data_IF_439066169377
#
_entry.id   IF_439066169377
#
_cell.length_a   1.000
_cell.length_b   1.000
_cell.length_c   1.000
_cell.angle_alpha   90.00
_cell.angle_beta   90.00
_cell.angle_gamma   90.00
#
_symmetry.space_group_name_H-M   'P 1'
#
loop_
_entity.id
_entity.type
_entity.pdbx_description
1 polymer ?
#
# COMPACT_ATOMS: atom_id res chain seq x y z
N UNK A 1 16.64 -21.47 1.09
CA UNK A 1 16.43 -20.03 1.68
C UNK A 1 15.55 -21.11 3.19
N UNK A 2 16.15 -21.29 4.18
CA UNK A 2 16.11 -22.27 5.38
C UNK A 2 15.46 -21.13 6.22
N UNK A 3 14.38 -20.07 5.80
CA UNK A 3 13.50 -19.41 6.75
C UNK A 3 13.03 -20.33 7.93
N UNK A 4 12.96 -20.06 9.15
CA UNK A 4 12.11 -20.13 10.18
C UNK A 4 11.28 -19.34 10.75
N UNK A 5 10.27 -19.47 10.78
CA UNK A 5 8.86 -18.43 11.03
C UNK A 5 9.07 -19.12 12.57
N UNK A 6 8.34 -17.56 13.54
CA UNK A 6 8.72 -17.79 14.77
C UNK A 6 7.55 -17.32 15.41
N UNK A 7 6.42 -17.52 15.78
CA UNK A 7 4.94 -17.40 16.55
C UNK A 7 5.18 -17.00 17.84
N UNK A 8 4.57 -15.74 18.38
CA UNK A 8 3.95 -14.90 19.50
C UNK A 8 3.14 -16.07 20.11
N UNK A 9 2.99 -16.20 21.50
CA UNK A 9 2.30 -17.08 22.47
C UNK A 9 2.82 -16.37 23.45
N UNK A 10 1.53 -15.45 24.00
CA UNK A 10 1.94 -14.79 24.92
C UNK A 10 3.42 -14.29 25.33
N UNK A 11 3.92 -14.57 26.39
CA UNK A 11 5.29 -14.25 26.65
C UNK A 11 6.46 -15.54 26.15
N UNK A 12 5.90 -15.68 25.21
CA UNK A 12 7.07 -17.17 24.68
C UNK A 12 6.83 -16.87 22.88
N UNK A 13 7.99 -17.18 22.21
CA UNK A 13 8.30 -17.55 21.37
C UNK A 13 8.32 -19.06 20.51
N UNK A 14 7.42 -19.28 20.36
CA UNK A 14 7.64 -20.90 19.43
C UNK A 14 8.32 -20.53 17.72
N UNK A 15 8.96 -21.65 17.75
CA UNK A 15 9.64 -21.79 16.06
C UNK A 15 8.35 -22.87 15.88
N UNK A 16 7.78 -22.59 14.79
CA UNK A 16 6.76 -23.44 14.00
C UNK A 16 7.75 -24.37 12.88
N UNK A 17 7.81 -25.91 13.11
CA UNK A 17 8.06 -26.42 11.97
C UNK A 17 7.59 -26.17 11.04
N UNK A 18 8.99 -26.62 9.73
CA UNK A 18 8.81 -26.07 8.71
C UNK A 18 7.98 -26.60 7.62
N UNK A 19 7.29 -27.72 7.97
CA UNK A 19 6.21 -28.27 7.40
C UNK A 19 4.82 -27.68 7.48
N UNK A 20 4.74 -27.20 8.91
CA UNK A 20 3.00 -26.91 9.58
C UNK A 20 3.32 -25.54 8.80
N UNK A 21 4.27 -24.46 8.74
CA UNK A 21 4.01 -23.19 8.26
C UNK A 21 4.09 -23.76 6.72
N UNK A 22 4.63 -23.84 6.04
CA UNK A 22 4.72 -24.38 4.58
C UNK A 22 3.28 -24.94 3.73
N UNK A 23 2.54 -25.74 4.93
CA UNK A 23 1.07 -26.12 4.83
C UNK A 23 0.39 -24.88 4.99
N UNK A 24 0.17 -24.18 5.88
CA UNK A 24 -0.62 -23.44 6.22
C UNK A 24 -0.73 -21.92 5.45
N UNK A 25 0.68 -21.63 4.69
CA UNK A 25 1.22 -20.77 3.77
C UNK A 25 0.04 -21.20 2.61
N UNK A 26 0.23 -22.68 1.88
CA UNK A 26 -0.38 -23.11 1.08
C UNK A 26 -1.86 -23.32 0.67
N UNK A 27 -2.72 -23.32 1.71
CA UNK A 27 -4.19 -22.92 2.57
C UNK A 27 -4.54 -22.42 2.15
N UNK A 28 -3.60 -20.80 2.83
CA UNK A 28 -3.91 -19.59 2.90
C UNK A 28 -3.40 -19.17 1.96
N UNK A 29 -2.33 -19.33 0.90
CA UNK A 29 -2.42 -18.40 -0.40
C UNK A 29 -3.31 -18.69 -1.61
N UNK A 30 -4.42 -19.62 -1.52
CA UNK A 30 -5.72 -19.32 -2.71
C UNK A 30 -6.83 -18.71 -2.34
N UNK A 31 -6.95 -18.38 -0.51
CA UNK A 31 -7.62 -17.59 -0.31
C UNK A 31 -7.13 -15.99 -0.35
N UNK A 32 -5.69 -15.70 -0.07
CA UNK A 32 -4.91 -14.57 -0.35
C UNK A 32 -5.18 -14.19 -1.61
N UNK A 33 -5.10 -15.25 -2.40
CA UNK A 33 -4.56 -14.72 -3.91
C UNK A 33 -5.65 -14.46 -4.52
N UNK A 34 -7.29 -14.76 -4.35
CA UNK A 34 -8.55 -15.12 -4.30
C UNK A 34 -9.19 -13.21 -4.00
N UNK A 35 -8.66 -13.07 -2.82
CA UNK A 35 -8.72 -11.74 -1.94
C UNK A 35 -7.64 -10.83 -3.17
N UNK A 36 -6.63 -11.02 -3.52
CA UNK A 36 -6.32 -9.68 -4.43
C UNK A 36 -6.09 -9.53 -5.75
N UNK A 37 -7.09 -10.60 -6.01
CA UNK A 37 -7.40 -10.96 -7.77
C UNK A 37 -8.07 -9.79 -8.13
N UNK A 38 -8.58 -8.79 -7.47
CA UNK A 38 -9.04 -7.65 -7.82
C UNK A 38 -8.21 -6.64 -7.87
N UNK A 39 -6.69 -6.29 -7.25
CA UNK A 39 -5.75 -5.24 -7.12
C UNK A 39 -5.00 -6.21 -8.94
N UNK A 40 -5.71 -4.77 -10.26
CA UNK A 40 -4.97 -5.14 -11.21
C UNK A 40 -4.02 -3.90 -11.60
N UNK A 41 -3.23 -3.97 -12.64
CA UNK A 41 -2.11 -3.17 -13.10
C UNK A 41 -2.33 -1.55 -12.61
N UNK A 42 -3.85 -1.53 -12.99
CA UNK A 42 -4.03 -0.19 -12.62
C UNK A 42 -4.43 0.16 -11.33
N UNK A 43 -4.96 -0.80 -10.56
CA UNK A 43 -5.09 -0.42 -9.03
C UNK A 43 -3.54 -0.09 -8.63
N UNK A 44 -2.55 -0.91 -9.19
CA UNK A 44 -1.50 -0.66 -8.52
C UNK A 44 -0.84 0.61 -8.70
N UNK A 45 -1.06 1.41 -9.75
CA UNK A 45 -0.96 2.30 -10.80
C UNK A 45 -1.25 3.51 -9.79
N UNK A 46 -2.82 3.50 -9.37
CA UNK A 46 -3.73 4.62 -8.52
C UNK A 46 -2.76 4.92 -7.51
N UNK A 47 -2.61 3.06 -6.20
CA UNK A 47 -2.56 3.45 -5.47
C UNK A 47 -0.72 3.60 -5.19
N UNK A 48 0.13 3.24 -6.04
CA UNK A 48 1.43 3.84 -5.60
C UNK A 48 1.51 5.30 -5.73
N UNK A 49 0.93 5.82 -7.27
CA UNK A 49 1.00 7.10 -7.18
C UNK A 49 0.23 8.22 -5.88
N UNK A 50 -1.19 7.32 -5.65
CA UNK A 50 -1.48 8.50 -3.93
C UNK A 50 -0.29 7.81 -3.38
N UNK A 51 0.18 6.90 -2.89
CA UNK A 51 1.16 7.19 -1.66
C UNK A 51 2.47 8.01 -2.26
N UNK A 52 3.29 8.23 -3.38
CA UNK A 52 4.40 8.76 -4.07
C UNK A 52 3.72 10.14 -3.63
N UNK A 53 2.51 10.98 -3.71
CA UNK A 53 2.35 12.04 -4.09
C UNK A 53 2.07 12.54 -2.52
N UNK A 54 1.36 11.99 -1.73
CA UNK A 54 0.97 12.21 -0.74
C UNK A 54 2.45 12.03 0.58
N UNK A 55 3.59 11.04 0.16
CA UNK A 55 4.78 11.76 0.70
C UNK A 55 5.62 12.95 -0.09
N UNK A 56 5.13 13.08 -0.62
CA UNK A 56 6.13 14.23 -1.58
C UNK A 56 5.31 15.99 -1.33
N UNK A 57 4.11 15.88 -1.09
CA UNK A 57 3.32 17.30 -1.17
C UNK A 57 2.46 17.46 0.39
N UNK A 58 2.10 16.39 0.81
CA UNK A 58 1.36 16.15 2.57
C UNK A 58 -0.26 16.56 2.32
N UNK A 59 -0.75 16.40 0.57
CA UNK A 59 -1.74 17.44 1.05
C UNK A 59 -2.70 16.18 0.39
N UNK A 60 -3.97 16.46 0.60
CA UNK A 60 -4.81 15.63 -0.27
C UNK A 60 -5.15 15.35 -1.50
N UNK A 61 -5.12 14.80 -2.27
CA UNK A 61 -5.33 14.36 -3.88
C UNK A 61 -5.96 13.93 -4.48
N UNK A 62 -6.43 14.89 -4.98
CA UNK A 62 -8.30 14.72 -5.59
C UNK A 62 -8.03 14.12 -7.15
N UNK A 63 -9.53 13.16 -7.32
CA UNK A 63 -9.45 12.31 -8.18
C UNK A 63 -8.98 13.01 -9.67
N UNK A 64 -8.87 13.78 -10.14
CA UNK A 64 -8.73 14.60 -11.08
C UNK A 64 -7.22 14.65 -11.82
N UNK A 65 -6.57 15.03 -10.68
CA UNK A 65 -4.66 15.19 -10.53
C UNK A 65 -4.57 13.89 -10.99
N UNK A 66 -5.39 12.75 -10.45
CA UNK A 66 -4.75 11.38 -10.55
C UNK A 66 -5.21 10.79 -12.37
N UNK A 67 -6.39 11.31 -12.35
CA UNK A 67 -6.09 10.74 -13.87
C UNK A 67 -5.32 11.83 -14.58
N UNK A 68 -5.16 12.54 -14.24
CA UNK A 68 -4.22 14.08 -14.90
C UNK A 68 -2.71 13.04 -15.57
N UNK A 69 -2.34 12.98 -14.20
CA UNK A 69 -0.99 12.56 -13.94
C UNK A 69 -0.90 10.48 -14.37
N UNK A 70 -2.15 10.39 -14.57
CA UNK A 70 -1.62 8.43 -15.43
C UNK A 70 -2.54 8.55 -16.50
N UNK A 71 -3.11 9.58 -17.07
CA UNK A 71 -3.31 9.73 -18.40
C UNK A 71 -4.90 8.41 -18.13
N UNK A 72 -5.36 8.65 -16.89
CA UNK A 72 -6.88 7.72 -17.21
C UNK A 72 -7.65 8.18 -16.99
N UNK A 73 -9.18 7.94 -17.73
CA UNK A 73 -10.43 8.59 -17.75
C UNK A 73 -10.36 8.55 -15.98
N UNK A 74 -10.96 9.92 -16.00
CA UNK A 74 -11.85 10.33 -14.34
C UNK A 74 -12.79 9.13 -14.08
N UNK A 75 -13.77 8.99 -14.66
CA UNK A 75 -14.99 7.72 -14.43
C UNK A 75 -14.08 6.38 -13.80
N UNK A 76 -12.70 6.54 -14.60
CA UNK A 76 -12.09 4.92 -14.60
C UNK A 76 -11.56 5.32 -13.60
N UNK A 77 -10.28 6.39 -13.17
CA UNK A 77 -10.17 6.73 -11.21
C UNK A 77 -11.14 6.49 -10.38
N UNK A 78 -11.82 6.79 -10.64
CA UNK A 78 -13.03 7.15 -9.61
C UNK A 78 -13.70 5.51 -9.26
N UNK A 79 -13.80 4.47 -9.94
CA UNK A 79 -13.96 3.48 -9.99
C UNK A 79 -13.14 2.48 -9.06
N UNK A 80 -11.66 2.80 -9.77
CA UNK A 80 -10.37 2.15 -8.51
C UNK A 80 -10.32 2.61 -7.42
N UNK A 81 -10.59 3.91 -6.92
CA UNK A 81 -10.47 4.35 -6.07
C UNK A 81 -11.59 3.95 -5.30
N UNK A 82 -12.51 3.95 -5.50
CA UNK A 82 -14.43 3.16 -4.80
C UNK A 82 -13.58 1.33 -4.41
N UNK A 83 -13.06 1.33 -5.66
CA UNK A 83 -12.24 -0.44 -5.05
C UNK A 83 -11.18 -0.65 -4.29
N UNK A 84 -10.51 0.45 -4.36
CA UNK A 84 -9.23 0.52 -3.15
C UNK A 84 -9.97 0.87 -2.02
N UNK A 85 -10.98 1.66 -1.73
CA UNK A 85 -11.10 2.59 -0.41
C UNK A 85 -11.83 1.31 0.28
N UNK A 86 -13.15 0.68 -0.41
CA UNK A 86 -13.77 -0.25 0.19
C UNK A 86 -13.49 -1.56 0.61
N UNK A 87 -12.16 -1.91 0.61
CA UNK A 87 -11.04 -2.93 1.48
C UNK A 87 -9.88 -2.56 2.27
N UNK A 88 -10.49 -1.05 2.82
CA UNK A 88 -10.02 0.07 3.84
C UNK A 88 -8.34 -0.52 4.04
N UNK A 89 -7.70 -1.23 3.43
CA UNK A 89 -6.39 -1.37 3.52
C UNK A 89 -5.44 -0.78 2.87
N UNK A 90 -5.69 -0.35 1.74
CA UNK A 90 -4.97 0.76 1.15
C UNK A 90 -4.98 2.07 1.19
N UNK A 91 -6.30 2.79 1.29
CA UNK A 91 -6.55 4.21 0.73
C UNK A 91 -8.08 4.80 1.35
N UNK A 92 -7.81 5.97 1.84
CA UNK A 92 -9.50 6.44 1.89
C UNK A 92 -9.29 8.13 2.07
N UNK A 93 -10.55 8.07 1.59
CA UNK A 93 -10.49 9.34 0.57
C UNK A 93 -11.41 11.00 2.37
N UNK A 94 -10.90 11.87 1.60
CA UNK A 94 -11.79 13.28 2.74
C UNK A 94 -13.27 12.91 2.22
N UNK A 95 -13.98 13.92 2.97
CA UNK A 95 -15.57 14.80 2.38
C UNK A 95 -15.63 15.15 1.01
N UNK A 96 -14.26 16.37 0.38
CA UNK A 96 -14.08 16.18 -0.33
C UNK A 96 -14.04 15.21 -1.90
N UNK A 97 -13.93 13.69 -1.50
CA UNK A 97 -12.88 13.07 -2.58
C UNK A 97 -12.35 12.82 -2.81
N UNK A 98 -11.14 13.75 -2.12
CA UNK A 98 -9.83 13.75 -2.35
C UNK A 98 -8.89 12.36 -1.85
N UNK A 99 -7.70 12.02 -2.22
CA UNK A 99 -7.56 10.73 -1.11
C UNK A 99 -6.55 11.39 -0.24
N UNK A 100 -7.13 11.00 0.89
CA UNK A 100 -6.30 12.09 2.13
C UNK A 100 -5.08 10.99 3.19
N UNK A 101 -5.57 9.71 3.08
CA UNK A 101 -4.85 8.72 3.27
C UNK A 101 -4.38 7.50 2.24
N UNK A 102 -3.30 7.45 1.82
CA UNK A 102 -2.67 5.94 1.66
C UNK A 102 -2.16 5.10 2.32
N UNK A 103 -1.48 4.11 3.07
CA UNK A 103 -0.70 3.05 3.54
C UNK A 103 0.71 3.37 3.04
N UNK A 104 1.38 3.66 3.46
CA UNK A 104 1.61 4.06 4.83
C UNK A 104 1.65 6.33 5.57
N UNK A 105 1.13 7.00 4.63
CA UNK A 105 1.22 8.19 4.73
C UNK A 105 -0.05 8.64 4.77
N UNK A 106 -0.34 9.96 5.44
CA UNK A 106 -1.58 10.77 5.70
C UNK A 106 -0.96 12.24 5.02
N UNK A 107 -2.14 13.14 4.70
CA UNK A 107 -2.32 14.36 4.57
C UNK A 107 -2.92 15.10 5.76
N UNK A 108 -3.34 13.97 6.69
CA UNK A 108 -3.95 14.56 7.79
C UNK A 108 -2.90 14.97 8.91
N UNK A 109 -2.82 15.72 9.94
CA UNK A 109 -1.49 15.94 10.82
C UNK A 109 -1.92 14.52 11.71
N UNK A 110 -1.13 14.14 12.14
CA UNK A 110 -0.46 13.04 13.03
C UNK A 110 0.42 13.23 14.19
N UNK A 111 0.29 12.66 15.60
CA UNK A 111 1.46 12.68 16.11
C UNK A 111 2.96 12.33 15.78
N UNK A 112 3.21 11.00 14.31
CA UNK A 112 4.00 11.01 13.86
C UNK A 112 4.31 11.64 12.52
N UNK A 113 5.65 12.57 12.73
CA UNK A 113 6.31 13.24 11.76
C UNK A 113 7.39 12.54 10.51
N UNK A 114 7.01 12.25 9.25
CA UNK A 114 8.15 11.84 8.74
C UNK A 114 8.53 12.78 7.75
N UNK A 115 10.45 13.15 7.84
CA UNK A 115 10.38 14.10 6.69
C UNK A 115 11.59 13.44 6.07
N UNK A 116 11.14 13.61 4.66
CA UNK A 116 12.60 13.41 3.94
C UNK A 116 13.24 14.02 3.50
N UNK A 117 14.85 13.68 3.64
CA UNK A 117 15.98 14.72 3.31
C UNK A 117 15.81 14.16 1.51
N UNK A 118 15.51 15.24 1.02
CA UNK A 118 16.03 15.05 -0.24
C UNK A 118 17.33 15.62 -0.52
N UNK A 119 18.39 14.68 -0.18
CA UNK A 119 19.86 14.43 -0.63
C UNK A 119 19.49 14.29 -2.31
N UNK A 120 20.86 14.92 -2.80
CA UNK A 120 20.88 14.63 -4.05
C UNK A 120 21.45 12.80 -4.18
N UNK A 121 20.93 12.51 -5.57
CA UNK A 121 20.88 10.99 -5.70
C UNK A 121 22.09 10.38 -4.87
N UNK A 122 22.71 9.48 -4.43
CA UNK A 122 23.89 9.16 -4.26
C UNK A 122 24.23 7.98 -5.34
N UNK A 123 25.20 8.21 -6.05
CA UNK A 123 25.70 7.97 -6.91
C UNK A 123 26.11 5.97 -6.41
N UNK A 124 24.84 5.07 -7.06
CA UNK A 124 25.15 3.91 -7.22
C UNK A 124 26.05 3.32 -7.64
N UNK A 125 27.36 2.99 -6.99
CA UNK A 125 28.64 2.23 -6.98
C UNK A 125 28.11 0.93 -7.95
N UNK A 126 28.59 0.88 -9.26
CA UNK A 126 28.61 -0.13 -9.84
C UNK A 126 30.24 -0.65 -9.94
N UNK A 127 29.70 -2.12 -8.76
CA UNK A 127 30.91 -2.78 -8.66
C UNK A 127 29.90 -4.43 -8.86
#
# INVERSE_FOLDING_TARGET
MTGSVLVGFWRRTIRIPGFAWRRAIRSAAASTRAAQRFMTDEHHRVRDHAVRELARTGAPLPPPSIADALELPLPRVAALLDELERRLTYLFRDAAGAVEWAYPFTASETPHRVRFDRGPPEPVHAA
#
